data_IF_742392987315
#
_entry.id   IF_742392987315
#
_cell.length_a   1.000
_cell.length_b   1.000
_cell.length_c   1.000
_cell.angle_alpha   90.00
_cell.angle_beta   90.00
_cell.angle_gamma   90.00
#
_symmetry.space_group_name_H-M   'P 1'
#
loop_
_entity.id
_entity.type
_entity.pdbx_description
1 polymer ?
#
# COMPACT_ATOMS: atom_id res chain seq x y z
N UNK A 1 13.85 10.26 -12.04
CA UNK A 1 14.89 10.93 -10.43
C UNK A 1 14.23 10.11 -9.72
N UNK A 2 15.12 9.93 -8.07
CA UNK A 2 14.91 9.45 -7.15
C UNK A 2 14.71 10.34 -6.08
N UNK A 3 14.06 10.58 -5.49
CA UNK A 3 14.12 11.84 -4.79
C UNK A 3 14.65 11.55 -3.67
N UNK A 4 15.76 12.23 -2.56
CA UNK A 4 16.30 12.20 -1.72
C UNK A 4 14.91 12.18 -0.16
N UNK A 5 14.83 10.77 0.12
CA UNK A 5 13.86 10.41 1.42
C UNK A 5 14.58 11.11 2.55
N UNK A 6 14.66 12.56 2.94
CA UNK A 6 15.32 13.19 3.65
C UNK A 6 14.41 13.50 5.36
N UNK A 7 13.32 13.55 5.09
CA UNK A 7 12.14 13.15 6.42
C UNK A 7 12.56 12.22 7.19
N UNK A 8 12.92 11.25 6.58
CA UNK A 8 12.70 10.04 7.21
C UNK A 8 14.09 10.16 8.11
N UNK A 9 14.75 11.32 8.12
CA UNK A 9 15.97 11.11 9.27
C UNK A 9 15.74 11.98 9.88
N UNK A 10 14.64 12.95 10.00
CA UNK A 10 13.68 13.74 11.26
C UNK A 10 13.08 12.99 12.31
N UNK A 11 12.95 11.94 12.47
CA UNK A 11 12.38 11.01 13.15
C UNK A 11 13.22 10.24 13.83
N UNK A 12 13.45 10.48 15.17
CA UNK A 12 13.79 9.87 15.98
C UNK A 12 13.52 9.23 17.26
N UNK A 13 13.15 8.22 17.47
CA UNK A 13 12.55 7.17 18.58
C UNK A 13 13.54 6.52 19.21
N UNK A 14 13.60 6.86 20.60
CA UNK A 14 14.87 6.07 20.97
C UNK A 14 14.41 4.52 21.33
N UNK A 15 13.54 4.01 21.24
CA UNK A 15 12.96 3.31 21.34
C UNK A 15 12.37 2.13 20.67
N UNK A 16 12.35 2.89 19.32
CA UNK A 16 11.68 1.93 18.37
C UNK A 16 12.98 1.58 17.13
N UNK A 17 13.08 0.53 16.85
CA UNK A 17 13.41 -0.26 15.92
C UNK A 17 13.18 0.53 14.12
N UNK A 18 13.84 1.27 13.62
CA UNK A 18 13.55 1.98 12.35
C UNK A 18 13.94 0.73 11.06
N UNK A 19 12.90 0.39 10.17
CA UNK A 19 13.68 0.14 9.17
C UNK A 19 12.80 0.34 7.73
N UNK A 20 13.29 0.05 6.92
CA UNK A 20 12.42 0.14 5.15
C UNK A 20 12.23 -1.10 4.83
N UNK A 21 11.10 -0.99 3.69
CA UNK A 21 10.89 -2.36 3.09
C UNK A 21 10.15 -1.30 1.93
N UNK A 22 11.06 -2.17 0.78
CA UNK A 22 10.72 -1.59 -0.72
C UNK A 22 10.19 -2.47 -1.27
N UNK A 23 9.77 -2.79 -2.41
CA UNK A 23 9.31 -3.48 -3.67
C UNK A 23 8.36 -2.69 -4.44
N UNK A 24 8.88 -2.62 -5.42
CA UNK A 24 8.82 -1.90 -7.13
C UNK A 24 8.22 -0.47 -6.61
N UNK A 25 7.35 0.25 -6.63
CA UNK A 25 6.59 1.17 -6.27
C UNK A 25 6.57 1.53 -4.43
N UNK A 26 6.09 0.48 -3.63
CA UNK A 26 5.42 0.13 -2.88
C UNK A 26 7.47 0.78 -1.97
N UNK A 27 7.08 2.36 -1.22
CA UNK A 27 8.19 2.35 -0.48
C UNK A 27 8.23 2.80 0.85
N UNK A 28 8.11 1.58 1.82
CA UNK A 28 7.61 2.23 3.21
C UNK A 28 8.43 2.42 4.39
N UNK A 29 8.73 3.21 5.01
CA UNK A 29 9.48 3.27 6.06
C UNK A 29 8.44 3.06 7.32
N UNK A 30 9.11 1.94 8.53
CA UNK A 30 8.50 1.64 9.61
C UNK A 30 8.98 1.38 10.86
N UNK A 31 8.60 2.31 11.68
CA UNK A 31 9.26 2.47 12.95
C UNK A 31 8.24 1.29 14.22
N UNK A 32 8.72 0.64 14.75
CA UNK A 32 7.86 -0.69 15.50
C UNK A 32 8.99 -1.14 16.57
N UNK A 33 7.78 -1.24 17.71
CA UNK A 33 9.17 -2.12 18.72
C UNK A 33 10.03 -3.55 19.14
N UNK A 34 10.05 -4.33 17.95
CA UNK A 34 10.42 -4.97 17.27
C UNK A 34 10.74 -4.96 15.66
N UNK A 35 11.95 -5.71 15.32
CA UNK A 35 12.23 -5.85 13.98
C UNK A 35 11.38 -6.44 13.04
N UNK A 36 10.51 -6.43 12.10
CA UNK A 36 9.34 -7.04 12.05
C UNK A 36 9.28 -6.69 9.94
N UNK A 37 10.74 -6.30 9.43
CA UNK A 37 10.96 -6.53 7.94
C UNK A 37 10.49 -7.31 7.65
N UNK A 38 10.57 -8.74 7.58
CA UNK A 38 10.31 -10.05 7.23
C UNK A 38 9.15 -10.08 6.75
N UNK A 39 8.56 -9.89 7.87
CA UNK A 39 7.07 -9.98 7.98
C UNK A 39 6.44 -8.88 7.46
N UNK A 40 6.36 -7.67 7.08
CA UNK A 40 6.26 -6.08 6.58
C UNK A 40 6.37 -6.51 4.99
N UNK A 41 7.80 -7.33 4.43
CA UNK A 41 8.03 -7.45 2.71
C UNK A 41 7.02 -8.59 2.27
N UNK A 42 7.12 -9.73 3.13
CA UNK A 42 6.10 -10.38 3.08
C UNK A 42 4.71 -10.16 2.69
N UNK A 43 4.34 -9.28 3.49
CA UNK A 43 2.90 -9.01 3.40
C UNK A 43 2.48 -7.73 2.77
N UNK A 44 3.29 -7.08 1.97
CA UNK A 44 3.79 -5.93 0.93
C UNK A 44 3.83 -7.08 -0.54
N UNK A 45 4.35 -8.30 -0.51
CA UNK A 45 4.38 -9.16 -1.44
C UNK A 45 2.90 -9.66 -1.71
N UNK A 46 2.30 -10.01 -0.60
CA UNK A 46 0.77 -10.59 -0.90
C UNK A 46 -0.15 -9.65 -1.34
N UNK A 47 -0.13 -8.12 -0.48
CA UNK A 47 -1.56 -7.56 -0.99
C UNK A 47 -1.35 -6.44 -2.42
N UNK A 48 -0.04 -6.65 -3.03
CA UNK A 48 0.50 -6.04 -4.01
C UNK A 48 0.12 -7.33 -5.20
N UNK A 49 0.15 -8.44 -5.08
CA UNK A 49 0.42 -9.57 -6.03
C UNK A 49 -1.60 -9.83 -6.54
N UNK A 50 -2.45 -9.08 -5.17
CA UNK A 50 -3.80 -9.08 -4.68
C UNK A 50 -4.10 -8.11 -6.19
N UNK A 51 -3.88 -7.04 -5.93
CA UNK A 51 -3.89 -5.46 -6.35
C UNK A 51 -3.58 -5.69 -8.12
N UNK A 52 -2.49 -6.30 -8.42
CA UNK A 52 -1.81 -6.48 -9.75
C UNK A 52 -2.56 -7.36 -10.82
N UNK A 53 -3.05 -8.81 -9.87
CA UNK A 53 -4.24 -9.58 -10.43
C UNK A 53 -5.28 -9.34 -10.68
N UNK A 54 -5.92 -8.54 -9.85
CA UNK A 54 -7.11 -7.70 -9.89
C UNK A 54 -7.61 -6.03 -10.97
N UNK A 55 -6.60 -5.23 -10.87
CA UNK A 55 -6.03 -4.20 -12.08
C UNK A 55 -5.74 -5.12 -13.60
N UNK A 56 -5.78 -6.17 -13.39
CA UNK A 56 -4.64 -7.11 -14.51
C UNK A 56 -6.90 -7.52 -15.21
N UNK A 57 -7.62 -7.97 -14.44
CA UNK A 57 -8.92 -8.40 -15.15
C UNK A 57 -9.62 -7.09 -15.20
N UNK A 58 -9.62 -6.03 -14.16
CA UNK A 58 -10.45 -4.77 -14.17
C UNK A 58 -9.57 -3.79 -14.29
N UNK A 59 -8.93 -3.18 -15.52
CA UNK A 59 -8.02 -2.42 -15.68
C UNK A 59 -7.96 -0.89 -15.53
N UNK A 60 -9.89 -0.49 -15.49
CA UNK A 60 -10.18 0.43 -15.15
C UNK A 60 -10.41 0.71 -13.46
N UNK A 61 -10.12 -0.47 -12.75
CA UNK A 61 -9.67 0.46 -11.53
C UNK A 61 -8.50 1.12 -11.03
N UNK A 62 -7.35 0.94 -12.00
CA UNK A 62 -6.05 1.74 -11.77
C UNK A 62 -5.84 3.11 -11.69
N UNK A 63 -6.85 3.60 -12.76
CA UNK A 63 -7.36 4.53 -13.63
C UNK A 63 -8.63 5.63 -13.29
N UNK A 64 -9.49 5.18 -12.70
CA UNK A 64 -10.56 6.16 -12.53
C UNK A 64 -10.46 6.78 -11.48
N UNK A 65 -11.08 7.99 -11.61
CA UNK A 65 -11.02 8.96 -10.83
C UNK A 65 -12.53 8.92 -10.42
N UNK A 66 -13.29 8.51 -10.57
CA UNK A 66 -14.58 8.37 -10.02
C UNK A 66 -15.02 6.88 -9.06
N UNK A 67 -15.90 6.66 -7.78
CA UNK A 67 -16.20 5.64 -7.42
C UNK A 67 -16.38 4.44 -8.16
N UNK A 68 -15.80 3.34 -8.33
CA UNK A 68 -15.73 2.47 -8.90
C UNK A 68 -16.49 1.11 -8.26
N UNK A 69 -17.66 0.51 -8.64
CA UNK A 69 -18.68 -0.65 -8.20
C UNK A 69 -17.20 -1.63 -8.67
N UNK A 70 -17.35 -2.72 -6.94
CA UNK A 70 -16.17 -3.84 -7.11
C UNK A 70 -17.00 -4.99 -7.24
N UNK A 71 -16.42 -6.42 -7.57
CA UNK A 71 -16.96 -7.05 -7.53
C UNK A 71 -17.52 -8.02 -5.70
N UNK A 72 -18.16 -8.68 -5.83
CA UNK A 72 -18.22 -9.00 -4.22
C UNK A 72 -17.40 -9.98 -3.94
N UNK A 73 -16.78 -10.44 -5.07
CA UNK A 73 -15.48 -11.27 -5.28
C UNK A 73 -14.37 -11.15 -5.02
N UNK A 74 -14.29 -9.76 -5.35
CA UNK A 74 -12.97 -8.81 -5.10
C UNK A 74 -12.36 -9.46 -3.79
N UNK A 75 -10.92 -9.12 -4.01
CA UNK A 75 -9.66 -9.18 -2.86
C UNK A 75 -10.39 -8.21 -1.58
N UNK A 76 -10.29 -8.33 -0.37
CA UNK A 76 -10.43 -7.20 0.44
C UNK A 76 -9.86 -6.40 0.27
N UNK A 77 -8.70 -6.13 0.01
CA UNK A 77 -7.80 -5.06 0.08
C UNK A 77 -8.51 -3.97 -1.48
N UNK A 78 -9.18 -4.73 -2.09
CA UNK A 78 -9.96 -3.90 -3.23
C UNK A 78 -11.25 -3.62 -2.98
N UNK A 79 -11.97 -4.49 -1.82
CA UNK A 79 -13.32 -3.33 -1.54
C UNK A 79 -13.02 -2.38 -0.69
N UNK A 80 -11.78 -2.36 0.15
CA UNK A 80 -11.76 -1.52 1.10
C UNK A 80 -11.35 -0.54 1.22
N UNK A 81 -10.81 -0.25 -0.26
CA UNK A 81 -10.40 0.59 -1.11
C UNK A 81 -11.50 1.47 -1.57
N UNK A 82 -12.54 0.85 -2.50
CA UNK A 82 -13.32 1.14 -3.14
C UNK A 82 -14.45 1.80 -2.25
N UNK A 83 -14.72 0.94 -1.01
CA UNK A 83 -15.60 1.81 -0.15
C UNK A 83 -14.79 2.91 0.63
N UNK A 84 -13.68 3.25 0.45
CA UNK A 84 -13.46 4.61 1.04
C UNK A 84 -13.35 5.73 0.11
N UNK A 85 -13.24 5.30 -1.33
CA UNK A 85 -12.64 6.14 -2.37
C UNK A 85 -14.96 6.82 -2.85
N UNK A 86 -15.56 5.52 -2.43
CA UNK A 86 -16.96 6.15 -2.55
C UNK A 86 -17.34 7.03 -1.77
N UNK A 87 -16.96 7.35 -0.48
CA UNK A 87 -17.64 8.17 0.84
C UNK A 87 -17.09 9.33 0.82
N UNK A 88 -15.99 9.72 -0.65
CA UNK A 88 -15.50 11.17 -0.87
C UNK A 88 -15.74 11.27 -2.27
N UNK A 89 -16.27 10.33 -2.92
CA UNK A 89 -16.51 10.96 -4.64
C UNK A 89 -15.26 10.57 -5.47
N UNK A 90 -13.81 9.73 -4.94
CA UNK A 90 -13.05 9.43 -5.49
C UNK A 90 -12.91 8.16 -6.15
N UNK A 91 -11.91 7.89 -6.81
CA UNK A 91 -10.96 6.52 -7.47
C UNK A 91 -10.16 5.88 -6.90
#
# INVERSE_FOLDING_TARGET
>A
MCEPRTYRHWIKYKDLISFNVVVKETDLYICASANLKRKAYKLVLKYRDKLERYIGQHPTFLTSLEPLAVDENAPRIVKEMAKAAERVGVG
#
